data_IF_547289416494
#
_entry.id   IF_547289416494
#
_cell.length_a   1.000
_cell.length_b   1.000
_cell.length_c   1.000
_cell.angle_alpha   90.00
_cell.angle_beta   90.00
_cell.angle_gamma   90.00
#
_symmetry.space_group_name_H-M   'P 1'
#
loop_
_entity.id
_entity.type
_entity.pdbx_description
1 polymer ?
#
# COMPACT_ATOMS: atom_id res chain seq x y z
N UNK A 1 27.60 -17.55 -33.33
CA UNK A 1 26.54 -17.18 -32.77
C UNK A 1 26.04 -17.79 -31.62
N UNK A 2 26.10 -16.73 -30.57
CA UNK A 2 25.83 -17.18 -28.89
C UNK A 2 24.31 -17.38 -28.60
N UNK A 3 24.46 -18.66 -27.74
CA UNK A 3 23.21 -19.08 -27.73
C UNK A 3 22.46 -17.83 -26.83
N UNK A 4 20.96 -17.88 -26.67
CA UNK A 4 20.32 -17.40 -25.59
C UNK A 4 20.90 -17.28 -24.32
N UNK A 5 20.87 -18.66 -23.76
CA UNK A 5 21.25 -18.86 -22.09
C UNK A 5 22.58 -18.10 -22.07
N UNK A 6 24.02 -18.41 -23.44
CA UNK A 6 25.41 -17.71 -23.17
C UNK A 6 25.01 -16.04 -22.72
N UNK A 7 24.50 -15.93 -24.02
CA UNK A 7 23.68 -14.45 -23.84
C UNK A 7 23.76 -13.81 -22.51
N UNK A 8 22.60 -14.23 -21.98
CA UNK A 8 21.94 -14.12 -20.51
C UNK A 8 22.78 -14.59 -19.55
N UNK A 9 23.70 -15.17 -19.63
CA UNK A 9 24.90 -15.38 -18.34
C UNK A 9 25.83 -14.59 -18.48
N UNK A 10 26.49 -14.12 -20.00
CA UNK A 10 27.20 -12.50 -20.01
C UNK A 10 26.95 -11.45 -19.60
N UNK A 11 25.58 -11.35 -19.95
CA UNK A 11 24.90 -9.92 -19.25
C UNK A 11 24.36 -10.33 -17.52
N UNK A 12 24.40 -11.05 -17.60
CA UNK A 12 24.37 -11.76 -16.07
C UNK A 12 25.99 -11.47 -15.12
N UNK A 13 26.91 -11.44 -15.89
CA UNK A 13 28.19 -11.29 -15.38
C UNK A 13 28.62 -9.94 -15.64
N UNK A 14 27.88 -9.46 -16.51
CA UNK A 14 28.87 -7.78 -16.72
C UNK A 14 28.13 -7.34 -15.55
N UNK A 15 26.55 -7.39 -14.96
CA UNK A 15 25.46 -6.84 -14.39
C UNK A 15 26.15 -6.92 -12.81
N UNK A 16 27.27 -8.18 -12.76
CA UNK A 16 27.83 -8.84 -11.23
C UNK A 16 28.91 -7.74 -11.04
N UNK A 17 29.21 -7.00 -11.97
CA UNK A 17 30.94 -6.59 -11.83
C UNK A 17 30.88 -4.90 -11.31
N UNK A 18 29.51 -4.55 -11.07
CA UNK A 18 29.21 -3.06 -10.59
C UNK A 18 29.32 -3.53 -8.81
N UNK A 19 30.27 -3.68 -7.97
CA UNK A 19 30.04 -3.83 -6.64
C UNK A 19 30.42 -2.52 -5.97
N UNK A 20 29.24 -1.85 -6.04
CA UNK A 20 29.53 -0.55 -5.12
C UNK A 20 29.75 -0.56 -3.91
N UNK A 21 30.30 -0.17 -3.17
CA UNK A 21 29.69 -0.18 -1.46
C UNK A 21 28.63 0.26 -0.82
N UNK A 22 28.52 1.58 -1.68
CA UNK A 22 27.20 2.00 -1.36
C UNK A 22 26.01 1.40 -2.41
N UNK A 23 24.80 1.33 -1.55
CA UNK A 23 23.45 0.74 -2.15
C UNK A 23 22.30 1.68 -1.68
N UNK A 24 21.59 1.74 -2.98
CA UNK A 24 20.23 2.46 -3.06
C UNK A 24 18.99 0.74 -3.07
N UNK A 25 18.21 1.04 -2.00
CA UNK A 25 17.53 -0.35 -1.85
C UNK A 25 15.86 0.54 -2.54
N UNK A 26 15.85 -0.33 -3.30
CA UNK A 26 14.55 -0.19 -3.93
C UNK A 26 13.38 -1.11 -3.86
N UNK A 27 12.33 -0.49 -2.71
CA UNK A 27 11.49 -1.32 -2.01
C UNK A 27 10.26 -1.07 -2.80
N UNK A 28 9.79 -2.41 -3.52
CA UNK A 28 8.38 -2.20 -4.42
C UNK A 28 7.27 -2.52 -3.65
N UNK A 29 5.88 -1.66 -3.18
CA UNK A 29 5.34 -1.59 -2.74
C UNK A 29 4.04 -1.55 -3.51
N UNK A 30 3.23 -2.91 -3.76
CA UNK A 30 2.59 -3.17 -5.33
C UNK A 30 1.33 -3.71 -4.58
N UNK A 31 0.35 -3.75 -5.29
CA UNK A 31 -1.01 -3.74 -4.87
C UNK A 31 -1.70 -3.43 -3.80
N UNK A 32 -2.75 -4.16 -3.43
CA UNK A 32 -3.47 -3.47 -1.71
C UNK A 32 -3.07 -3.39 -0.96
N UNK A 33 -2.89 -2.64 0.14
CA UNK A 33 -2.28 -2.43 1.39
C UNK A 33 -3.37 -2.92 2.52
N UNK A 34 -2.40 -3.90 2.97
CA UNK A 34 -3.71 -4.84 4.03
C UNK A 34 -2.62 -4.73 5.54
N UNK A 35 -3.07 -5.64 6.41
CA UNK A 35 -2.05 -5.54 7.67
C UNK A 35 -1.69 -6.93 7.65
N UNK A 36 -0.68 -7.29 8.51
CA UNK A 36 0.02 -8.13 8.28
C UNK A 36 1.29 -8.57 7.99
N UNK A 37 1.88 -9.90 7.68
CA UNK A 37 2.37 -10.23 6.46
C UNK A 37 1.85 -10.84 5.61
N UNK A 38 2.20 -10.22 3.82
CA UNK A 38 1.25 -10.88 2.98
C UNK A 38 2.73 -11.11 1.80
N UNK A 39 2.12 -12.13 1.20
CA UNK A 39 2.90 -12.39 -0.19
C UNK A 39 3.51 -10.99 -1.23
N UNK A 40 4.46 -11.55 -2.48
CA UNK A 40 4.60 -10.68 -3.09
C UNK A 40 3.01 -10.38 -3.93
N UNK A 41 2.88 -9.19 -4.39
CA UNK A 41 1.81 -8.72 -5.05
C UNK A 41 0.15 -7.99 -4.31
N UNK A 42 0.58 -8.15 -3.02
CA UNK A 42 -0.15 -7.41 -1.82
C UNK A 42 1.05 -6.57 -0.63
N UNK A 43 0.27 -5.30 -0.18
CA UNK A 43 1.45 -4.75 0.34
C UNK A 43 1.16 -4.74 2.09
N UNK A 44 1.68 -5.89 2.68
CA UNK A 44 1.36 -6.16 4.25
C UNK A 44 2.02 -5.09 5.19
N UNK A 45 1.38 -4.45 5.47
CA UNK A 45 2.47 -3.37 6.82
C UNK A 45 3.04 -4.33 7.69
N UNK A 46 3.24 -5.10 8.14
CA UNK A 46 4.85 -6.02 8.66
C UNK A 46 5.70 -6.10 7.87
N UNK A 47 5.31 -6.77 6.51
CA UNK A 47 6.48 -7.27 5.58
C UNK A 47 7.11 -6.02 4.95
N UNK A 48 6.28 -5.34 4.63
CA UNK A 48 6.94 -3.94 3.85
C UNK A 48 7.82 -2.90 5.08
N UNK A 49 7.11 -2.95 6.12
CA UNK A 49 7.60 -2.56 7.41
C UNK A 49 9.40 -2.60 7.45
N UNK A 50 9.32 -4.16 7.72
CA UNK A 50 10.53 -5.19 8.01
C UNK A 50 11.88 -4.63 6.44
N UNK A 51 10.98 -4.67 5.43
CA UNK A 51 11.68 -4.35 4.26
C UNK A 51 12.65 -3.18 4.62
N UNK A 52 11.97 -2.26 4.56
CA UNK A 52 12.21 -0.38 5.16
C UNK A 52 13.41 -0.77 6.35
N UNK A 53 13.02 -1.67 6.99
CA UNK A 53 13.87 -1.59 8.65
C UNK A 53 15.40 -2.15 8.10
N UNK A 54 15.30 -3.38 7.21
CA UNK A 54 16.06 -4.14 7.23
C UNK A 54 17.37 -3.31 6.16
N UNK A 55 16.59 -2.33 5.35
CA UNK A 55 17.42 -1.77 4.36
C UNK A 55 18.09 -0.31 5.46
N UNK A 56 17.52 0.52 6.07
CA UNK A 56 18.05 1.50 7.01
C UNK A 56 18.84 0.77 8.15
N UNK A 57 18.89 -0.07 8.68
CA UNK A 57 19.80 -1.08 9.55
C UNK A 57 21.31 -1.61 8.91
N UNK A 58 20.72 -1.38 7.30
CA UNK A 58 22.17 -1.90 6.37
C UNK A 58 22.73 -0.34 6.16
N UNK A 59 23.84 -0.56 6.68
CA UNK A 59 25.15 0.38 6.70
C UNK A 59 25.88 0.92 5.22
N UNK A 60 25.28 -0.02 4.52
CA UNK A 60 25.87 -0.34 2.81
C UNK A 60 25.02 0.60 2.40
N UNK A 61 23.45 0.79 2.60
CA UNK A 61 22.34 1.69 1.91
C UNK A 61 22.16 2.77 2.34
N UNK A 62 22.65 3.94 1.20
CA UNK A 62 22.37 5.25 1.62
C UNK A 62 21.23 5.95 1.48
N UNK A 63 20.45 5.34 0.35
CA UNK A 63 18.91 6.19 0.03
C UNK A 63 18.07 4.73 -0.02
N UNK A 64 17.27 5.19 0.10
CA UNK A 64 15.67 4.11 -0.09
C UNK A 64 14.61 4.65 -1.43
N UNK A 65 14.40 3.57 -2.42
CA UNK A 65 13.24 4.73 -3.14
C UNK A 65 12.38 3.59 -3.32
N UNK A 66 11.38 4.63 -2.76
CA UNK A 66 9.81 2.94 -2.45
C UNK A 66 9.20 3.45 -3.84
N UNK A 67 9.17 2.43 -4.50
CA UNK A 67 8.37 2.43 -5.78
C UNK A 67 6.72 1.74 -5.24
N UNK A 68 5.80 2.74 -5.79
CA UNK A 68 4.64 2.56 -5.04
C UNK A 68 3.63 2.33 -6.35
N UNK A 69 2.71 1.27 -6.19
CA UNK A 69 1.69 0.92 -7.87
C UNK A 69 0.50 0.59 -6.69
N UNK A 70 -0.30 1.24 -5.74
CA UNK A 70 -0.95 0.80 -5.08
C UNK A 70 -2.49 2.33 -5.12
N UNK A 71 -3.57 1.48 -5.27
CA UNK A 71 -5.05 1.95 -4.71
C UNK A 71 -5.00 2.62 -3.23
N UNK A 72 -4.37 1.74 -2.60
CA UNK A 72 -4.55 2.02 -1.45
C UNK A 72 -4.65 0.60 -0.51
N UNK A 73 -5.42 0.53 0.46
CA UNK A 73 -5.69 0.41 1.84
C UNK A 73 -5.85 0.14 3.04
N UNK A 74 -5.58 -0.66 3.94
CA UNK A 74 -6.02 -0.14 5.57
C UNK A 74 -5.29 1.01 6.10
N UNK A 75 -5.88 1.71 6.39
CA UNK A 75 -5.11 3.24 7.62
C UNK A 75 -4.13 2.51 8.54
N UNK A 76 -4.18 1.19 9.14
CA UNK A 76 -3.72 1.00 10.17
C UNK A 76 -2.00 0.32 9.37
N UNK A 77 -2.27 -0.59 8.28
CA UNK A 77 -0.84 -0.38 7.52
C UNK A 77 -0.36 0.69 6.58
N UNK A 78 -0.97 0.96 6.52
CA UNK A 78 -0.32 2.30 5.45
C UNK A 78 -0.20 3.13 6.56
N UNK A 79 -0.27 3.54 7.53
CA UNK A 79 0.51 4.28 8.61
C UNK A 79 1.71 3.58 9.73
N UNK A 80 1.78 1.88 9.59
CA UNK A 80 2.49 1.77 10.21
C UNK A 80 4.25 1.23 8.94
N UNK A 81 3.56 1.31 8.03
CA UNK A 81 4.75 1.47 6.76
C UNK A 81 5.05 2.82 6.75
N UNK A 82 4.65 4.07 7.11
CA UNK A 82 4.51 5.21 6.88
C UNK A 82 5.94 5.77 8.12
N UNK A 83 5.47 5.03 9.18
CA UNK A 83 6.34 5.49 10.62
C UNK A 83 7.70 4.87 10.55
N UNK A 84 7.56 3.66 9.55
CA UNK A 84 8.83 2.90 9.03
C UNK A 84 9.84 3.89 8.43
N UNK A 85 9.26 4.90 7.04
CA UNK A 85 9.67 5.54 6.29
C UNK A 85 10.30 6.82 7.18
N UNK A 86 9.76 7.41 8.31
CA UNK A 86 10.05 8.56 9.24
C UNK A 86 11.38 7.71 9.82
N UNK A 87 11.32 6.40 10.38
CA UNK A 87 12.50 6.34 11.36
C UNK A 87 13.47 5.84 10.17
N UNK A 88 13.15 5.97 8.71
CA UNK A 88 14.73 6.00 8.32
C UNK A 88 15.21 7.42 7.78
N UNK A 89 13.90 8.13 7.54
CA UNK A 89 14.87 9.74 7.75
C UNK A 89 15.60 10.01 8.80
N UNK A 90 15.19 9.83 10.26
CA UNK A 90 15.66 10.22 11.41
C UNK A 90 16.89 9.54 11.27
N UNK A 91 17.40 8.60 10.82
CA UNK A 91 18.69 7.77 11.14
C UNK A 91 19.33 8.35 9.77
N UNK A 92 19.07 9.40 8.53
CA UNK A 92 19.41 9.90 7.93
C UNK A 92 19.35 9.38 6.64
N UNK A 93 18.57 8.61 6.13
CA UNK A 93 18.69 7.51 4.97
C UNK A 93 17.83 8.89 3.93
N UNK A 94 18.19 8.73 2.64
CA UNK A 94 17.32 9.72 1.91
C UNK A 94 16.31 8.76 0.92
N UNK A 95 15.45 9.62 0.73
CA UNK A 95 13.58 8.89 0.69
C UNK A 95 13.35 9.46 -0.73
N UNK A 96 12.82 8.55 -1.63
CA UNK A 96 12.45 9.13 -3.08
C UNK A 96 10.94 8.12 -2.96
N UNK A 97 9.91 8.46 -2.71
CA UNK A 97 8.46 8.01 -3.37
C UNK A 97 8.90 7.99 -5.18
N UNK A 98 8.47 6.66 -5.56
CA UNK A 98 8.46 6.67 -7.18
C UNK A 98 7.27 5.93 -7.48
N UNK A 99 6.22 6.66 -7.91
CA UNK A 99 4.63 6.61 -8.33
C UNK A 99 4.91 5.21 -9.73
N UNK A 100 4.13 4.75 -9.54
CA UNK A 100 3.84 3.47 -10.57
C UNK A 100 2.26 4.26 -11.62
N UNK A 101 1.89 3.39 -11.85
CA UNK A 101 0.91 3.45 -12.57
C UNK A 101 -0.22 4.08 -11.93
N UNK A 102 -0.45 3.71 -10.67
CA UNK A 102 -1.50 4.11 -9.30
C UNK A 102 -0.74 4.75 -7.99
N UNK A 103 -0.92 5.15 -7.27
CA UNK A 103 -0.21 5.50 -6.24
C UNK A 103 -0.85 6.69 -5.34
N UNK A 104 -2.38 5.95 -5.26
CA UNK A 104 -3.40 6.73 -4.60
C UNK A 104 -4.08 6.19 -3.44
N UNK A 105 -4.34 7.58 -2.65
CA UNK A 105 -5.46 7.53 -1.24
C UNK A 105 -4.01 6.49 -0.20
N UNK A 106 -4.46 5.41 0.25
CA UNK A 106 -3.21 4.54 0.94
C UNK A 106 -1.92 4.58 0.50
N UNK A 107 -1.89 4.37 -0.68
CA UNK A 107 -0.69 4.75 -1.87
C UNK A 107 0.27 5.98 -1.55
N UNK A 108 -0.61 6.77 -1.57
CA UNK A 108 -0.39 8.19 -1.51
C UNK A 108 -0.14 8.62 -0.05
N UNK A 109 -0.33 8.05 0.77
CA UNK A 109 0.00 8.14 2.31
C UNK A 109 1.09 7.38 2.71
N UNK A 110 1.20 6.50 2.16
CA UNK A 110 3.06 5.70 2.35
C UNK A 110 4.24 6.89 1.67
N UNK A 111 4.02 7.67 0.92
CA UNK A 111 4.70 8.03 -0.48
C UNK A 111 4.65 9.58 0.64
N UNK A 112 4.06 10.52 1.44
CA UNK A 112 3.59 11.34 1.85
C UNK A 112 5.17 11.96 2.83
N UNK A 113 5.27 11.32 3.64
CA UNK A 113 6.98 11.63 4.10
C UNK A 113 8.13 11.68 3.29
N UNK A 114 8.23 11.01 1.98
CA UNK A 114 9.50 10.91 1.50
C UNK A 114 10.01 12.43 1.31
N UNK A 115 11.50 12.65 0.44
CA UNK A 115 12.40 13.82 0.48
C UNK A 115 11.53 14.26 -0.84
N UNK A 116 11.29 13.89 -1.99
CA UNK A 116 10.96 14.09 -3.59
C UNK A 116 9.32 12.99 -3.62
N UNK A 117 8.32 13.26 -4.21
CA UNK A 117 7.49 11.96 -4.91
C UNK A 117 7.67 12.66 -6.34
N UNK A 118 7.95 11.59 -7.08
CA UNK A 118 7.75 11.58 -8.29
C UNK A 118 7.63 10.40 -8.86
N UNK A 119 6.61 11.19 -10.11
CA UNK A 119 5.28 10.51 -11.03
C UNK A 119 5.63 9.94 -12.72
N UNK A 120 4.66 9.49 -13.27
CA UNK A 120 4.47 9.83 -14.48
C UNK A 120 3.87 11.07 -14.78
N UNK A 121 3.57 11.79 -15.91
CA UNK A 121 2.73 12.05 -16.44
C UNK A 121 0.97 11.24 -16.44
N UNK A 122 0.98 10.44 -16.39
CA UNK A 122 -0.49 9.82 -16.29
C UNK A 122 -0.51 8.73 -15.18
N UNK A 123 0.26 8.65 -13.96
CA UNK A 123 -0.25 8.11 -12.74
C UNK A 123 -1.53 9.09 -12.26
N UNK A 124 -2.28 7.84 -12.01
CA UNK A 124 -3.25 8.13 -11.16
C UNK A 124 -2.82 8.29 -9.71
N UNK A 125 -3.13 9.52 -8.93
CA UNK A 125 -2.42 9.54 -7.52
C UNK A 125 -3.56 10.99 -7.13
N UNK A 126 -3.18 11.11 -6.05
CA UNK A 126 -4.75 11.85 -4.73
C UNK A 126 -4.94 11.02 -3.96
N UNK A 127 -6.65 10.75 -4.32
CA UNK A 127 -7.24 9.99 -3.90
C UNK A 127 -7.54 10.26 -1.95
N UNK A 128 -7.09 11.33 -1.82
CA UNK A 128 -6.99 11.75 -0.44
C UNK A 128 -8.21 11.88 0.26
N UNK A 129 -8.71 10.39 0.88
CA UNK A 129 -10.45 10.64 1.55
C UNK A 129 -9.92 9.26 2.67
N UNK A 130 -10.89 9.04 2.90
CA UNK A 130 -11.22 8.06 3.54
C UNK A 130 -12.64 7.14 3.92
N UNK A 131 -12.69 6.25 3.83
CA UNK A 131 -13.98 6.06 3.97
C UNK A 131 -14.27 4.57 4.90
N UNK A 132 -15.31 4.01 5.78
CA UNK A 132 -15.26 2.77 6.39
C UNK A 132 -16.38 1.80 5.61
N UNK A 133 -16.13 0.45 5.65
CA UNK A 133 -16.99 -0.35 5.33
C UNK A 133 -17.41 -1.52 6.32
N UNK A 134 -19.16 -1.13 6.96
CA UNK A 134 -19.52 -1.83 7.77
C UNK A 134 -20.63 -2.95 7.30
N UNK A 135 -20.49 -4.08 6.85
CA UNK A 135 -21.82 -4.38 6.05
C UNK A 135 -22.79 -5.48 7.05
N UNK A 136 -23.99 -5.10 7.02
CA UNK A 136 -24.88 -5.97 7.85
C UNK A 136 -25.76 -6.53 6.53
N UNK A 137 -26.07 -7.36 7.11
CA UNK A 137 -27.13 -8.79 6.22
C UNK A 137 -29.00 -8.92 7.17
N UNK A 138 -28.71 -8.06 8.15
CA UNK A 138 -30.47 -7.99 8.57
C UNK A 138 -31.81 -8.32 7.92
N UNK A 139 -31.68 -7.70 6.53
CA UNK A 139 -32.54 -7.32 5.91
C UNK A 139 -32.88 -8.92 4.72
N UNK A 140 -31.37 -9.23 4.60
CA UNK A 140 -31.25 -10.28 3.57
C UNK A 140 -31.52 -11.29 4.65
N UNK A 141 -31.32 -11.50 5.64
CA UNK A 141 -31.64 -12.66 6.70
C UNK A 141 -33.39 -12.24 7.08
N UNK A 142 -34.31 -11.49 6.93
CA UNK A 142 -35.49 -11.22 7.37
C UNK A 142 -36.23 -11.39 5.93
N UNK A 143 -35.93 -11.71 4.70
CA UNK A 143 -36.59 -12.10 3.10
C UNK A 143 -36.57 -13.59 3.34
N UNK A 144 -35.42 -14.21 4.14
CA UNK A 144 -35.71 -15.41 4.07
C UNK A 144 -36.39 -16.33 5.25
N UNK A 145 -36.85 -15.09 6.36
CA UNK A 145 -37.23 -15.99 7.39
C UNK A 145 -36.38 -15.96 8.45
N UNK A 146 -35.52 -15.42 8.28
CA UNK A 146 -34.07 -15.71 10.04
C UNK A 146 -33.87 -14.40 10.45
N UNK A 147 -34.13 -14.24 11.63
CA UNK A 147 -34.30 -12.93 12.45
C UNK A 147 -33.22 -13.65 13.54
N UNK A 148 -32.49 -12.04 14.09
CA UNK A 148 -31.36 -12.41 15.10
C UNK A 148 -32.04 -11.27 16.12
N UNK A 149 -32.34 -12.31 17.28
CA UNK A 149 -32.77 -11.08 18.49
C UNK A 149 -31.19 -11.83 19.51
N UNK A 150 -31.45 -10.89 20.49
CA UNK A 150 -29.66 -10.57 21.84
C UNK A 150 -30.63 -9.37 22.51
N UNK A 151 -29.87 -9.80 24.00
CA UNK A 151 -29.70 -9.11 25.13
C UNK A 151 -28.28 -8.26 25.40
N UNK A 152 -28.52 -6.94 25.47
CA UNK A 152 -27.48 -6.09 25.56
C UNK A 152 -27.18 -5.43 26.98
N UNK A 153 -26.36 -5.22 27.42
CA UNK A 153 -26.35 -4.96 29.06
C UNK A 153 -25.84 -3.13 28.41
N UNK A 154 -25.71 -2.93 27.48
CA UNK A 154 -25.27 -1.54 27.10
C UNK A 154 -26.05 -0.44 26.30
N UNK A 155 -26.32 0.83 26.21
CA UNK A 155 -27.42 1.53 25.12
C UNK A 155 -26.53 1.29 23.82
N UNK A 156 -25.30 0.99 23.61
CA UNK A 156 -24.24 1.06 22.69
C UNK A 156 -24.69 -0.24 21.35
N UNK A 157 -25.26 -1.06 21.98
CA UNK A 157 -25.29 -2.57 21.58
C UNK A 157 -24.05 -2.50 20.67
N UNK A 158 -22.60 -2.75 21.30
CA UNK A 158 -21.51 -2.80 20.41
C UNK A 158 -21.24 -4.10 20.14
N UNK A 159 -22.15 -5.25 19.78
CA UNK A 159 -21.66 -6.42 19.55
C UNK A 159 -21.71 -6.39 17.87
N UNK A 160 -21.35 -5.61 17.01
CA UNK A 160 -20.79 -5.30 15.72
C UNK A 160 -21.18 -6.85 15.20
N UNK A 161 -22.50 -6.97 15.48
CA UNK A 161 -23.05 -8.30 15.04
C UNK A 161 -23.87 -8.04 13.65
N UNK A 162 -23.39 -8.62 12.48
CA UNK A 162 -23.37 -8.20 10.78
C UNK A 162 -25.36 -8.57 10.97
N UNK A 163 -25.40 -9.74 11.93
CA UNK A 163 -27.06 -10.16 11.62
C UNK A 163 -28.00 -9.14 11.90
N UNK A 164 -27.57 -8.39 12.65
CA UNK A 164 -28.42 -6.93 13.32
C UNK A 164 -28.14 -5.59 12.40
N UNK A 165 -29.54 -4.56 12.74
CA UNK A 165 -29.28 -3.27 11.93
C UNK A 165 -28.20 -2.63 13.17
N UNK A 166 -27.38 -1.72 12.22
CA UNK A 166 -26.20 -0.82 12.97
C UNK A 166 -26.68 -0.18 13.68
N UNK A 167 -26.58 0.18 14.49
CA UNK A 167 -27.09 1.41 16.06
C UNK A 167 -26.74 2.49 15.94
N UNK A 168 -28.01 3.46 16.10
CA UNK A 168 -27.28 5.00 16.12
C UNK A 168 -26.08 5.04 16.83
N UNK A 169 -25.53 4.62 17.76
CA UNK A 169 -24.61 4.60 18.62
C UNK A 169 -22.86 4.35 18.03
N UNK A 170 -23.27 3.15 17.73
CA UNK A 170 -22.02 2.47 16.94
C UNK A 170 -21.87 3.17 15.39
N UNK A 171 -22.88 3.71 14.75
CA UNK A 171 -22.88 4.60 13.03
C UNK A 171 -22.18 6.03 13.71
N UNK A 172 -22.69 6.72 14.81
CA UNK A 172 -21.72 7.70 15.00
C UNK A 172 -20.08 7.71 15.25
N UNK A 173 -20.03 6.01 16.02
CA UNK A 173 -18.60 5.84 17.03
C UNK A 173 -17.83 5.85 15.16
N UNK A 174 -18.34 5.14 14.07
CA UNK A 174 -17.68 5.04 13.14
C UNK A 174 -17.44 6.26 12.66
N UNK A 175 -18.40 7.02 12.59
CA UNK A 175 -18.40 8.05 11.25
C UNK A 175 -17.75 9.35 12.22
N UNK A 176 -17.57 9.32 13.69
CA UNK A 176 -16.35 10.14 14.04
C UNK A 176 -15.16 9.32 13.83
N UNK A 177 -15.12 8.02 13.54
CA UNK A 177 -13.75 7.31 13.15
C UNK A 177 -12.88 8.16 11.82
N UNK A 178 -13.91 8.12 10.43
CA UNK A 178 -14.13 8.60 9.61
C UNK A 178 -13.64 10.22 9.43
N UNK A 179 -14.36 10.82 10.09
CA UNK A 179 -13.76 12.13 10.18
C UNK A 179 -12.72 12.63 10.98
N UNK A 180 -12.55 12.02 11.91
CA UNK A 180 -10.73 11.82 12.49
C UNK A 180 -9.87 11.06 11.78
N UNK A 181 -9.84 10.12 10.96
CA UNK A 181 -8.87 9.76 10.44
C UNK A 181 -8.66 10.63 9.01
N UNK A 182 -10.44 11.28 8.07
CA UNK A 182 -9.90 12.22 7.68
C UNK A 182 -9.04 13.31 7.74
N UNK A 183 -9.88 14.27 9.19
CA UNK A 183 -8.55 15.21 9.18
C UNK A 183 -7.28 14.43 9.47
N UNK A 184 -6.97 13.65 9.75
CA UNK A 184 -5.20 13.24 9.77
C UNK A 184 -4.74 13.15 8.26
N UNK A 185 -5.69 12.61 7.40
CA UNK A 185 -4.96 12.89 6.12
C UNK A 185 -4.31 13.81 5.60
N UNK A 186 -5.61 14.59 5.78
CA UNK A 186 -5.57 15.98 5.02
C UNK A 186 -4.22 16.92 5.96
N UNK A 187 -4.00 17.08 7.53
CA UNK A 187 -3.32 17.06 8.28
C UNK A 187 -1.85 16.58 7.90
N UNK A 188 -1.46 15.28 7.09
CA UNK A 188 0.00 14.93 6.84
C UNK A 188 -0.03 15.69 5.60
N UNK A 189 -0.72 15.56 4.51
CA UNK A 189 -0.45 16.39 3.14
C UNK A 189 -0.44 17.96 3.37
N UNK A 190 -1.37 18.60 4.56
CA UNK A 190 -0.86 19.75 4.66
C UNK A 190 0.63 20.23 5.36
N UNK A 191 1.24 19.32 6.07
CA UNK A 191 2.36 19.30 6.91
C UNK A 191 3.53 18.81 5.83
N UNK A 192 3.35 17.78 4.81
CA UNK A 192 4.88 17.22 4.08
C UNK A 192 4.34 18.40 2.97
N UNK A 193 3.62 18.80 2.39
CA UNK A 193 3.48 19.97 1.47
C UNK A 193 3.47 21.51 1.77
N UNK A 194 3.62 21.56 2.76
CA UNK A 194 3.89 23.58 3.41
C UNK A 194 2.79 23.85 2.82
N UNK A 195 0.97 23.18 2.57
CA UNK A 195 -0.10 23.50 2.02
C UNK A 195 -1.14 24.28 3.42
N UNK A 196 -2.15 24.37 3.57
CA UNK A 196 -2.78 24.85 4.46
C UNK A 196 -4.08 24.05 4.34
N UNK A 197 -4.50 23.45 5.39
CA UNK A 197 -5.38 22.59 5.63
C UNK A 197 -6.81 22.49 4.66
N UNK A 198 -7.12 23.94 4.45
CA UNK A 198 -8.06 24.49 3.43
C UNK A 198 -7.76 24.79 2.04
N UNK A 199 -6.09 24.73 1.41
CA UNK A 199 -6.03 24.07 0.50
C UNK A 199 -5.84 23.08 -0.14
N UNK A 200 -5.71 22.28 1.09
CA UNK A 200 -5.87 20.38 0.92
C UNK A 200 -6.87 20.07 0.88
N UNK A 201 -8.17 19.96 1.64
CA UNK A 201 -9.47 19.73 1.29
C UNK A 201 -9.68 20.51 0.14
N UNK A 202 -9.81 21.69 -0.50
CA UNK A 202 -10.32 21.47 -2.15
C UNK A 202 -10.23 20.77 -2.84
N UNK A 203 -8.68 20.32 -2.66
CA UNK A 203 -7.97 19.36 -4.06
C UNK A 203 -8.07 17.87 -3.30
N UNK A 204 -8.78 17.35 -1.92
CA UNK A 204 -8.88 16.24 -1.33
C UNK A 204 -10.34 15.71 -1.72
N UNK A 205 -10.82 15.49 -0.64
CA UNK A 205 -12.36 14.83 -1.05
C UNK A 205 -12.42 13.51 -1.78
N UNK A 206 -11.04 12.39 -1.35
CA UNK A 206 -11.27 11.56 -2.33
C UNK A 206 -11.31 11.69 -3.93
N UNK A 207 -10.66 12.92 -4.51
CA UNK A 207 -10.56 13.31 -6.16
C UNK A 207 -9.37 13.05 -5.99
N UNK A 208 -9.26 12.11 -7.63
CA UNK A 208 -7.93 11.58 -8.17
C UNK A 208 -7.52 12.96 -9.09
N UNK A 209 -5.84 12.84 -9.31
CA UNK A 209 -5.45 13.61 -9.78
C UNK A 209 -4.60 12.65 -11.17
N UNK A 210 -4.31 12.76 -12.32
CA UNK A 210 -3.11 12.63 -13.06
C UNK A 210 -1.60 13.26 -12.19
N UNK A 211 -0.83 12.53 -12.98
CA UNK A 211 0.70 13.34 -12.55
C UNK A 211 1.03 14.67 -12.53
N UNK A 212 0.60 14.49 -14.16
CA UNK A 212 0.60 15.91 -14.25
C UNK A 212 -0.09 17.48 -13.91
N UNK A 213 -0.95 16.91 -13.32
CA UNK A 213 -1.75 17.90 -12.52
C UNK A 213 -1.31 17.50 -11.04
N UNK A 214 -1.32 16.42 -10.68
CA UNK A 214 -0.69 16.58 -9.38
C UNK A 214 0.65 17.37 -8.83
N UNK A 215 1.62 17.31 -9.77
CA UNK A 215 2.59 18.80 -9.75
C UNK A 215 1.85 19.63 -9.82
N UNK A 216 1.11 20.31 -10.58
CA UNK A 216 0.20 21.37 -10.97
C UNK A 216 -0.11 22.20 -9.54
N UNK A 217 -0.67 20.80 -8.62
CA UNK A 217 -1.51 21.34 -7.31
C UNK A 217 -0.22 20.85 -6.24
N UNK A 218 0.89 20.89 -6.46
CA UNK A 218 1.72 20.81 -5.32
C UNK A 218 1.92 19.51 -4.94
N UNK A 219 1.27 18.24 -5.24
CA UNK A 219 0.64 16.84 -4.88
C UNK A 219 2.33 16.49 -4.97
N UNK A 220 2.98 16.06 -5.99
CA UNK A 220 4.10 16.06 -6.07
C UNK A 220 4.96 16.64 -6.49
N UNK A 221 6.55 16.45 -6.58
CA UNK A 221 7.53 17.23 -6.33
C UNK A 221 8.13 17.16 -8.38
N UNK A 222 8.18 15.92 -8.66
CA UNK A 222 8.49 16.18 -10.42
C UNK A 222 8.12 14.79 -10.93
N UNK A 223 8.18 15.20 -12.47
CA UNK A 223 7.55 14.02 -13.34
C UNK A 223 9.00 13.51 -13.60
N UNK A 224 8.85 11.97 -13.82
CA UNK A 224 10.02 10.79 -14.13
C UNK A 224 9.12 9.75 -14.04
N UNK A 225 10.70 8.63 -14.35
CA UNK A 225 10.21 7.09 -14.11
C UNK A 225 11.14 7.03 -12.89
N UNK A 226 10.86 5.29 -12.57
CA UNK A 226 11.99 4.83 -11.90
C UNK A 226 13.51 4.93 -11.58
N UNK A 227 14.14 5.04 -12.98
CA UNK A 227 15.56 5.38 -13.46
C UNK A 227 15.75 6.57 -12.52
N UNK A 228 15.10 7.93 -12.67
CA UNK A 228 14.96 9.06 -12.50
C UNK A 228 14.67 9.28 -10.93
N UNK A 229 13.87 8.41 -10.35
CA UNK A 229 13.68 8.48 -9.11
C UNK A 229 14.89 8.16 -8.53
N UNK A 230 15.59 6.70 -9.07
CA UNK A 230 17.33 6.22 -8.10
C UNK A 230 17.95 7.49 -8.68
N UNK A 231 18.32 7.70 -9.67
CA UNK A 231 19.35 8.86 -9.94
C UNK A 231 19.56 9.83 -9.02
N UNK A 232 17.75 10.29 -8.81
CA UNK A 232 17.66 11.93 -7.59
C UNK A 232 18.16 11.08 -6.63
N UNK A 233 17.92 9.50 -5.88
CA UNK A 233 18.17 9.46 -4.82
C UNK A 233 19.87 9.49 -4.58
N UNK A 234 20.32 9.20 -5.67
CA UNK A 234 21.86 8.83 -5.62
C UNK A 234 22.58 10.28 -5.24
N UNK A 235 21.41 11.43 -5.93
CA UNK A 235 22.29 12.95 -6.15
C UNK A 235 22.40 13.24 -4.66
N UNK A 236 21.01 13.23 -4.15
CA UNK A 236 20.66 13.69 -3.01
C UNK A 236 21.22 12.79 -1.62
N UNK A 237 21.54 11.94 -2.01
CA UNK A 237 22.56 11.33 -1.13
C UNK A 237 24.80 11.69 -1.24
N UNK A 238 24.55 12.26 -2.20
CA UNK A 238 25.80 12.06 -2.30
C UNK A 238 26.96 11.56 -3.07
N UNK A 239 26.05 10.30 -3.98
CA UNK A 239 26.86 8.98 -4.17
C UNK A 239 27.36 9.32 -5.67
N UNK A 240 28.15 9.51 -6.02
CA UNK A 240 29.30 9.37 -7.24
C UNK A 240 28.95 7.70 -8.23
N UNK A 241 29.13 6.65 -7.11
CA UNK A 241 29.30 5.51 -7.50
C UNK A 241 28.18 4.40 -6.06
N UNK A 242 27.65 3.95 -7.03
CA UNK A 242 26.08 2.74 -5.82
C UNK A 242 25.49 1.88 -6.93
N UNK A 243 25.32 1.08 -6.71
CA UNK A 243 24.23 0.26 -7.14
C UNK A 243 22.54 -0.47 -6.54
N UNK A 244 22.10 -0.86 -7.19
CA UNK A 244 20.56 -1.04 -6.53
C UNK A 244 20.65 -2.23 -6.01
N UNK A 245 19.62 -2.14 -4.55
CA UNK A 245 19.13 -3.42 -4.08
C UNK A 245 18.04 -3.81 -4.05
N UNK A 246 17.31 -5.05 -3.91
CA UNK A 246 16.10 -5.25 -4.16
C UNK A 246 16.13 -6.17 -2.97
N UNK A 247 15.48 -6.09 -1.64
CA UNK A 247 15.13 -6.28 -0.76
C UNK A 247 13.95 -7.09 -0.90
N UNK A 248 14.23 -8.67 -0.95
CA UNK A 248 13.13 -9.58 -1.42
C UNK A 248 12.18 -9.96 -0.02
N UNK A 249 11.16 -10.11 -0.44
CA UNK A 249 10.30 -10.36 0.90
C UNK A 249 10.52 -12.02 0.71
N UNK A 250 10.92 -12.70 2.47
CA UNK A 250 10.68 -14.15 2.38
C UNK A 250 9.41 -14.42 1.94
N UNK A 251 9.83 -15.40 1.22
CA UNK A 251 8.22 -16.37 0.48
C UNK A 251 8.19 -17.42 1.66
N UNK A 252 6.72 -17.73 2.75
CA UNK A 252 6.94 -18.59 3.37
C UNK A 252 6.91 -20.08 2.53
N UNK A 253 8.36 -20.59 2.97
CA UNK A 253 8.09 -22.32 2.46
C UNK A 253 6.87 -22.96 2.94
N UNK A 254 5.73 -22.88 3.78
CA UNK A 254 4.35 -23.45 3.97
C UNK A 254 3.73 -23.17 2.65
N UNK A 255 4.06 -22.01 2.23
CA UNK A 255 2.96 -21.45 1.43
C UNK A 255 2.95 -21.90 -0.30
N UNK A 256 4.02 -21.90 -0.56
CA UNK A 256 4.68 -22.18 -1.87
C UNK A 256 4.35 -23.61 -1.91
N UNK A 257 4.08 -24.71 -0.42
CA UNK A 257 4.03 -25.89 -0.61
C UNK A 257 3.11 -26.29 -0.85
N UNK A 258 2.06 -24.88 -0.17
CA UNK A 258 0.41 -25.64 -0.52
C UNK A 258 0.29 -24.85 -1.96
N UNK A 259 0.72 -23.98 -2.46
CA UNK A 259 0.80 -23.49 -4.32
C UNK A 259 1.05 -24.71 -4.95
N UNK A 260 1.93 -25.37 -4.57
CA UNK A 260 2.42 -26.49 -5.30
C UNK A 260 1.68 -27.68 -5.23
N UNK A 261 0.90 -28.11 -3.87
CA UNK A 261 -0.12 -28.58 -4.00
C UNK A 261 -1.37 -28.75 -4.88
N UNK A 262 -1.80 -27.45 -4.42
CA UNK A 262 -2.68 -27.12 -5.14
C UNK A 262 -2.09 -27.04 -6.95
N UNK A 263 -1.73 -26.90 -7.30
CA UNK A 263 -0.74 -27.37 -8.88
C UNK A 263 -0.80 -28.60 -9.48
N UNK A 264 -0.89 -29.57 -8.50
CA UNK A 264 -1.34 -31.18 -8.52
C UNK A 264 -2.68 -31.62 -8.49
N UNK A 265 -3.60 -30.99 -7.77
CA UNK A 265 -4.94 -30.89 -8.33
C UNK A 265 -5.34 -30.95 -9.54
N UNK A 266 -6.46 -31.89 -9.85
CA UNK A 266 -6.98 -32.52 -10.97
C UNK A 266 -7.52 -30.95 -11.80
N UNK A 267 -7.53 -30.82 -12.93
CA UNK A 267 -7.84 -29.44 -13.78
C UNK A 267 -9.57 -29.64 -13.89
N UNK A 268 -10.18 -30.26 -13.39
CA UNK A 268 -11.50 -30.50 -13.38
C UNK A 268 -11.82 -29.70 -11.88
N UNK A 269 -11.23 -29.81 -10.55
CA UNK A 269 -11.49 -29.30 -9.66
C UNK A 269 -10.67 -27.81 -9.90
N UNK A 270 -9.69 -27.52 -10.12
CA UNK A 270 -8.91 -26.20 -9.91
C UNK A 270 -9.75 -25.55 -10.69
N UNK A 271 -10.09 -25.65 -11.83
CA UNK A 271 -10.51 -24.96 -12.97
C UNK A 271 -12.47 -25.00 -12.76
N UNK A 272 -12.77 -25.58 -11.79
CA UNK A 272 -14.44 -25.37 -11.07
C UNK A 272 -14.46 -23.82 -10.55
N UNK A 273 -15.43 -23.18 -11.83
CA UNK A 273 -15.86 -21.69 -12.09
C UNK A 273 -15.93 -21.32 -10.58
N UNK A 274 -17.16 -22.29 -10.00
CA UNK A 274 -17.75 -22.11 -8.73
C UNK A 274 -16.59 -21.76 -7.14
N UNK A 275 -15.55 -22.68 -7.40
CA UNK A 275 -14.53 -22.88 -6.43
C UNK A 275 -13.47 -21.52 -6.57
N UNK A 276 -13.30 -21.10 -7.91
CA UNK A 276 -12.37 -20.44 -8.08
C UNK A 276 -12.83 -18.84 -8.17
N UNK A 277 -14.46 -18.45 -8.41
CA UNK A 277 -15.53 -17.21 -7.87
C UNK A 277 -15.36 -17.39 -6.19
N UNK A 278 -15.40 -18.31 -5.34
CA UNK A 278 -15.57 -18.42 -4.05
C UNK A 278 -14.51 -18.16 -3.21
N UNK A 279 -13.40 -18.70 -4.02
CA UNK A 279 -12.07 -18.09 -3.31
C UNK A 279 -11.46 -16.75 -3.80
N UNK A 280 -11.46 -16.45 -5.02
CA UNK A 280 -11.49 -15.16 -4.90
C UNK A 280 -12.22 -14.05 -4.72
N UNK A 281 -14.27 -14.51 -4.05
CA UNK A 281 -14.48 -13.82 -3.22
C UNK A 281 -13.55 -13.56 -1.89
N UNK A 282 -13.96 -14.57 -1.16
CA UNK A 282 -13.25 -14.92 0.23
C UNK A 282 -11.71 -14.09 0.15
N UNK A 283 -11.09 -14.16 -1.01
CA UNK A 283 -9.67 -13.43 -1.02
C UNK A 283 -9.64 -11.77 -0.93
N UNK A 284 -11.06 -11.19 -1.85
CA UNK A 284 -11.30 -9.81 -2.21
C UNK A 284 -11.58 -9.20 -0.35
N UNK A 285 -12.26 -10.50 0.73
CA UNK A 285 -13.39 -10.25 1.88
C UNK A 285 -11.70 -10.01 2.49
N UNK A 286 -11.06 -10.74 2.75
CA UNK A 286 -9.41 -10.61 2.89
C UNK A 286 -8.55 -9.08 3.20
N UNK A 287 -9.01 -8.65 2.01
CA UNK A 287 -8.35 -7.28 1.97
C UNK A 287 -9.36 -5.80 2.88
N UNK A 288 -9.80 -6.44 3.17
CA UNK A 288 -10.73 -5.58 4.51
C UNK A 288 -10.50 -6.14 5.63
N UNK A 289 -9.40 -6.10 6.21
CA UNK A 289 -8.72 -6.57 7.68
C UNK A 289 -8.37 -5.48 8.49
N UNK A 290 -8.45 -4.18 8.32
CA UNK A 290 -8.10 -3.63 9.10
C UNK A 290 -8.95 -3.01 10.53
N UNK A 291 -7.98 -3.12 11.41
CA UNK A 291 -8.90 -3.73 12.59
C UNK A 291 -9.80 -3.01 13.43
N UNK A 292 -9.77 -1.50 12.94
CA UNK A 292 -11.03 -0.59 12.86
C UNK A 292 -12.04 -0.05 11.59
N UNK A 293 -11.89 -1.31 10.49
CA UNK A 293 -12.72 -1.46 9.71
C UNK A 293 -12.57 0.08 8.53
N UNK A 294 -11.50 0.75 8.73
CA UNK A 294 -11.30 1.86 7.95
C UNK A 294 -9.89 1.68 7.04
N UNK A 295 -10.27 2.36 6.06
CA UNK A 295 -9.66 2.29 4.44
C UNK A 295 -9.23 3.29 3.85
N UNK A 296 -8.14 3.52 3.19
CA UNK A 296 -7.74 4.56 2.31
C UNK A 296 -7.75 4.01 0.74
N UNK A 297 -8.41 3.69 0.12
CA UNK A 297 -8.67 3.18 -1.23
C UNK A 297 -8.97 4.07 -2.52
N UNK A 298 -8.52 4.24 -3.58
CA UNK A 298 -9.05 4.74 -4.24
C UNK A 298 -10.50 3.60 -5.27
N UNK A 299 -11.51 4.31 -5.41
CA UNK A 299 -13.06 3.35 -5.65
C UNK A 299 -12.85 3.67 -7.28
N UNK A 300 -12.11 5.06 -7.72
CA UNK A 300 -11.74 5.01 -9.24
C UNK A 300 -10.76 5.16 -10.18
N UNK A 301 -9.72 4.45 -9.37
CA UNK A 301 -8.76 3.76 -9.94
C UNK A 301 -8.66 2.39 -10.23
#
# INVERSE_FOLDING_TARGET
SISGFEYFQLMKSEKEMEYSKNKIAVIVARGTIVNGVQPPGTIGGDSTSRLIREAHENESVKAIVLRVDSGGGGVFASEQIRQEIIAAKEKGLKIIASMGNVAASGGYWISADAHEIWASHNTITGSIGIFGLFPTFDRALNEVGVNSDGVSTSKLNLSGDPTQPLSEGLSRIFQNNIEFGYKRFIGLVSETRGMSLEEVDKIAQGRVWAGSTALELGLIDNLGNLKSAINRAAEIAGLEDFSTYYPAQEVNWREQLLERFFSFLPSYIRDNYILKKSVKVLKDIEKFNDPNGVYFICESC
#
